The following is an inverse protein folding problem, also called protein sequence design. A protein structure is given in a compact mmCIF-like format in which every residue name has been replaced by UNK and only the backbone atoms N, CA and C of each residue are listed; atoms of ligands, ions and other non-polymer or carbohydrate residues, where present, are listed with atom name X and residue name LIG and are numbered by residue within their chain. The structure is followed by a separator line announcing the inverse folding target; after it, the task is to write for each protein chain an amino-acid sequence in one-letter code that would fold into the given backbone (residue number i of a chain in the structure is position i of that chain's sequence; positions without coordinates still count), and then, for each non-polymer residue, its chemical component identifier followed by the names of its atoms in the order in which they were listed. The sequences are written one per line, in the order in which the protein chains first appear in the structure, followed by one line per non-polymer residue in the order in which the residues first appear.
data_IF_121962053874
#
_entry.id   IF_121962053874
#
_cell.length_a   1.000
_cell.length_b   1.000
_cell.length_c   1.000
_cell.angle_alpha   90.00
_cell.angle_beta   90.00
_cell.angle_gamma   90.00
#
_symmetry.space_group_name_H-M   'P 1'
#
loop_
_entity.id
_entity.type
_entity.pdbx_description
1 polymer ?
#
# COMPACT_ATOMS: atom_id res chain seq x y z
N UNK A 1 29.48 31.13 -56.96
CA UNK A 1 29.65 32.40 -56.90
C UNK A 1 29.31 32.82 -55.68
N UNK A 2 29.87 33.54 -54.70
CA UNK A 2 29.32 34.00 -53.19
C UNK A 2 28.83 33.20 -52.37
N UNK A 3 29.50 32.85 -51.35
CA UNK A 3 30.27 33.64 -50.33
C UNK A 3 29.46 34.06 -49.04
N UNK A 4 29.23 33.66 -48.28
CA UNK A 4 29.35 34.19 -46.40
C UNK A 4 29.74 33.10 -45.63
N UNK A 5 30.78 32.81 -44.72
CA UNK A 5 31.19 33.26 -43.80
C UNK A 5 30.33 34.03 -42.51
N UNK A 6 30.59 33.50 -41.08
CA UNK A 6 29.28 33.34 -40.56
C UNK A 6 29.93 32.43 -38.68
N UNK A 7 30.80 32.10 -38.41
CA UNK A 7 31.32 31.27 -37.41
C UNK A 7 31.34 32.42 -35.99
N UNK A 8 30.44 31.94 -35.28
CA UNK A 8 30.36 31.97 -33.81
C UNK A 8 31.02 31.57 -32.70
N UNK A 9 31.90 31.47 -32.18
CA UNK A 9 32.26 31.13 -30.88
C UNK A 9 31.30 30.74 -29.90
N UNK A 10 30.97 29.93 -29.33
CA UNK A 10 30.45 29.96 -27.96
C UNK A 10 31.64 29.33 -27.13
N UNK A 11 31.92 30.53 -26.14
CA UNK A 11 32.58 29.96 -24.96
C UNK A 11 32.02 28.61 -23.94
N UNK A 12 33.10 27.78 -23.99
CA UNK A 12 32.72 26.98 -22.85
C UNK A 12 33.43 27.45 -21.80
N UNK A 13 32.72 27.85 -20.34
CA UNK A 13 33.29 28.58 -18.80
C UNK A 13 32.92 27.39 -18.29
N UNK A 14 34.44 26.69 -18.18
CA UNK A 14 34.60 25.64 -17.05
C UNK A 14 34.13 25.90 -15.84
N UNK A 15 33.33 25.89 -15.30
CA UNK A 15 33.26 25.93 -13.67
C UNK A 15 33.45 24.62 -13.21
N UNK A 16 35.04 24.70 -12.42
CA UNK A 16 35.30 24.35 -11.76
C UNK A 16 34.83 24.56 -9.86
N UNK A 17 34.30 23.14 -9.67
CA UNK A 17 33.60 22.42 -8.72
C UNK A 17 34.72 22.05 -7.20
N UNK A 18 35.05 22.56 -6.54
CA UNK A 18 36.13 22.02 -5.84
C UNK A 18 35.10 20.83 -4.68
N UNK A 19 35.09 20.01 -4.31
CA UNK A 19 35.07 18.76 -3.13
C UNK A 19 35.55 19.00 -2.16
N UNK A 20 35.58 19.39 -1.19
CA UNK A 20 35.97 19.18 0.20
C UNK A 20 36.09 17.69 0.24
N UNK A 21 37.74 17.13 1.03
CA UNK A 21 37.65 15.73 1.25
C UNK A 21 36.96 15.35 2.76
N UNK A 22 36.50 14.96 2.54
CA UNK A 22 35.76 14.29 4.20
C UNK A 22 36.42 12.65 5.02
N UNK A 23 36.81 13.15 5.86
CA UNK A 23 37.95 11.91 6.57
C UNK A 23 37.31 10.40 6.82
N UNK A 24 38.10 9.56 6.42
CA UNK A 24 37.59 8.37 6.71
C UNK A 24 38.22 7.55 8.11
N UNK A 25 37.68 7.70 9.63
CA UNK A 25 37.31 7.10 10.72
C UNK A 25 37.21 5.95 10.50
N UNK A 26 38.54 5.41 10.31
CA UNK A 26 38.51 3.72 10.71
C UNK A 26 37.89 3.49 12.69
N UNK A 27 37.32 2.36 12.31
CA UNK A 27 36.70 1.61 13.69
C UNK A 27 37.76 0.86 13.69
N UNK A 28 38.77 0.88 14.98
CA UNK A 28 39.63 -0.12 14.96
C UNK A 28 38.87 -1.69 15.51
N UNK A 29 39.02 -2.44 15.02
CA UNK A 29 39.58 -4.36 15.71
C UNK A 29 40.32 -3.81 16.86
N UNK A 30 39.65 -4.99 17.73
CA UNK A 30 40.08 -5.27 18.93
C UNK A 30 40.11 -6.80 19.41
N UNK A 31 40.57 -7.85 18.72
CA UNK A 31 40.66 -8.93 19.32
C UNK A 31 41.08 -8.78 20.59
N UNK A 32 40.60 -9.32 21.66
CA UNK A 32 41.02 -10.08 23.06
C UNK A 32 40.57 -11.43 23.23
N UNK A 33 41.32 -12.17 22.82
CA UNK A 33 41.36 -13.71 22.84
C UNK A 33 41.77 -13.61 24.39
N UNK A 34 40.68 -14.77 25.23
CA UNK A 34 40.94 -15.61 26.44
C UNK A 34 40.12 -16.60 26.49
N UNK A 35 41.12 -17.81 27.03
CA UNK A 35 41.10 -18.90 27.06
C UNK A 35 39.97 -19.83 26.86
N UNK A 36 39.24 -20.57 26.25
CA UNK A 36 38.54 -21.63 26.58
C UNK A 36 39.26 -22.99 27.62
N UNK A 37 39.20 -23.39 28.42
CA UNK A 37 39.86 -24.59 29.07
C UNK A 37 38.41 -25.01 29.78
N UNK A 38 38.13 -26.47 29.64
CA UNK A 38 37.42 -26.97 31.00
C UNK A 38 37.83 -28.18 31.35
N UNK A 39 37.68 -29.59 32.55
CA UNK A 39 36.73 -28.93 33.44
C UNK A 39 37.65 -29.08 34.93
N UNK A 40 36.44 -28.88 35.64
CA UNK A 40 37.45 -29.37 37.26
C UNK A 40 35.92 -29.46 38.46
N UNK A 41 35.97 -31.18 38.63
CA UNK A 41 34.73 -31.17 39.51
C UNK A 41 34.68 -30.96 40.91
N UNK A 42 33.36 -31.32 41.46
CA UNK A 42 33.52 -30.58 43.22
C UNK A 42 32.32 -30.81 43.58
N UNK A 43 31.40 -31.36 44.13
CA UNK A 43 29.95 -31.45 44.68
C UNK A 43 29.99 -30.87 45.88
N UNK A 44 28.59 -31.20 46.52
CA UNK A 44 28.06 -30.90 47.74
C UNK A 44 27.02 -29.20 48.12
N UNK A 45 26.40 -30.15 48.31
CA UNK A 45 25.32 -29.70 49.61
C UNK A 45 24.40 -28.38 48.92
N UNK A 46 23.13 -28.76 49.02
CA UNK A 46 21.78 -28.56 49.49
C UNK A 46 22.01 -27.43 50.54
N UNK A 47 20.96 -26.77 50.80
CA UNK A 47 20.25 -26.14 51.76
C UNK A 47 21.15 -24.62 52.23
N UNK A 48 20.35 -23.70 52.39
CA UNK A 48 19.62 -22.58 53.06
C UNK A 48 19.21 -21.69 53.07
N UNK A 49 18.20 -21.28 53.28
CA UNK A 49 17.56 -19.87 52.85
C UNK A 49 18.30 -19.11 53.73
N UNK A 50 18.50 -17.55 53.45
CA UNK A 50 18.70 -16.60 54.65
C UNK A 50 18.63 -15.15 54.12
N UNK A 51 17.65 -14.59 53.95
CA UNK A 51 17.22 -12.93 54.24
C UNK A 51 18.57 -12.14 54.32
N UNK A 52 18.76 -10.98 53.43
CA UNK A 52 19.18 -9.97 54.12
C UNK A 52 18.48 -8.85 53.30
N UNK A 53 17.76 -8.02 53.36
CA UNK A 53 16.71 -7.32 54.27
C UNK A 53 16.12 -5.75 53.91
N UNK A 54 14.79 -5.74 54.26
CA UNK A 54 14.28 -4.80 54.57
C UNK A 54 13.10 -4.61 55.03
N UNK A 55 13.19 -4.19 56.48
CA UNK A 55 12.66 -3.51 57.33
C UNK A 55 10.57 -4.15 57.03
N UNK A 56 10.26 -4.05 57.64
CA UNK A 56 8.83 -3.77 58.43
C UNK A 56 7.96 -3.62 57.38
N UNK A 57 6.75 -4.16 56.84
CA UNK A 57 5.44 -3.39 56.96
C UNK A 57 4.87 -3.40 55.57
N UNK A 58 5.42 -4.04 54.52
CA UNK A 58 4.51 -3.45 53.28
C UNK A 58 4.14 -4.98 52.94
N UNK A 59 2.71 -5.53 52.87
CA UNK A 59 1.91 -6.76 52.35
C UNK A 59 2.07 -6.93 50.76
N UNK A 60 3.13 -7.31 50.34
CA UNK A 60 3.11 -7.40 48.83
C UNK A 60 1.58 -8.23 48.25
N UNK A 61 0.91 -7.61 47.03
CA UNK A 61 0.27 -7.87 46.69
C UNK A 61 0.07 -8.25 44.79
N UNK A 62 -0.81 -8.23 44.57
CA UNK A 62 -1.04 -8.41 42.97
C UNK A 62 -0.47 -7.23 42.25
N UNK A 63 0.26 -6.98 41.18
CA UNK A 63 0.63 -6.09 40.45
C UNK A 63 -0.82 -4.87 39.95
N UNK A 64 -0.77 -3.96 40.74
CA UNK A 64 -1.71 -2.80 39.75
C UNK A 64 -0.98 -2.05 39.17
N UNK A 65 -1.67 -1.39 37.82
CA UNK A 65 -0.47 -0.41 37.76
C UNK A 65 -0.92 1.21 38.10
N UNK A 66 -0.41 1.53 39.25
CA UNK A 66 -0.82 2.77 40.29
C UNK A 66 0.31 3.59 40.42
N UNK A 67 1.97 3.06 39.59
CA UNK A 67 2.80 3.63 39.99
C UNK A 67 4.08 3.06 41.26
N UNK A 68 3.89 2.38 41.90
CA UNK A 68 3.93 1.40 42.95
C UNK A 68 4.56 -0.27 42.48
N UNK A 69 5.75 -0.62 43.29
CA UNK A 69 6.01 -1.73 43.03
C UNK A 69 4.83 -2.66 44.30
N UNK A 70 3.92 -3.16 43.66
CA UNK A 70 3.01 -3.65 44.77
C UNK A 70 3.30 -5.15 44.88
N UNK A 71 4.34 -5.84 43.97
CA UNK A 71 4.77 -7.00 44.31
C UNK A 71 6.15 -7.23 44.66
N UNK A 72 6.86 -6.46 45.50
CA UNK A 72 7.80 -6.17 45.85
C UNK A 72 9.26 -6.38 44.91
N UNK A 73 8.76 -6.95 43.84
CA UNK A 73 10.20 -7.43 42.72
C UNK A 73 11.10 -6.56 42.22
N UNK A 74 10.59 -5.27 42.71
CA UNK A 74 11.97 -4.23 42.53
C UNK A 74 11.77 -3.90 41.28
N UNK A 75 10.45 -3.68 40.03
CA UNK A 75 9.90 -3.12 39.33
C UNK A 75 8.55 -2.45 39.40
N UNK A 76 8.29 -1.62 38.52
CA UNK A 76 7.40 -1.27 38.84
C UNK A 76 6.01 -0.97 37.40
N UNK A 77 4.79 -1.39 37.76
CA UNK A 77 4.10 -1.11 36.81
C UNK A 77 4.20 -2.61 35.75
N UNK A 78 4.80 -4.12 35.81
CA UNK A 78 5.67 -4.21 35.23
C UNK A 78 4.78 -5.84 34.01
N UNK A 79 3.64 -6.22 34.83
CA UNK A 79 2.78 -7.29 34.50
C UNK A 79 1.13 -7.14 35.14
N UNK A 80 0.67 -6.13 35.50
CA UNK A 80 -0.34 -5.81 36.15
C UNK A 80 -1.27 -6.84 35.17
N UNK A 81 -2.57 -7.44 35.79
CA UNK A 81 -3.44 -8.52 35.58
C UNK A 81 -4.52 -8.10 34.53
N UNK A 82 -4.45 -6.51 34.33
CA UNK A 82 -5.54 -6.05 33.17
C UNK A 82 -5.02 -5.50 31.93
N UNK A 83 -3.51 -5.68 31.94
CA UNK A 83 -2.81 -5.46 31.02
C UNK A 83 -3.24 -6.44 29.76
N UNK A 84 -3.39 -5.79 28.50
CA UNK A 84 -3.89 -6.54 27.31
C UNK A 84 -5.48 -6.55 26.84
N UNK A 85 -5.86 -6.78 28.03
CA UNK A 85 -7.54 -6.81 27.95
C UNK A 85 -8.14 -5.64 27.09
N UNK A 86 -9.25 -6.30 26.43
CA UNK A 86 -9.71 -5.23 25.14
C UNK A 86 -10.69 -4.47 26.14
N UNK A 87 -10.49 -2.87 25.64
CA UNK A 87 -11.54 -2.28 26.25
C UNK A 87 -12.10 -1.17 24.86
N UNK A 88 -12.36 -0.17 25.39
CA UNK A 88 -13.11 0.98 23.88
C UNK A 88 -12.42 2.26 24.36
N UNK A 89 -11.85 2.97 23.62
CA UNK A 89 -11.10 4.12 24.01
C UNK A 89 -11.59 5.47 23.66
N UNK A 90 -13.04 5.29 23.18
CA UNK A 90 -13.95 6.17 23.12
C UNK A 90 -13.61 7.08 21.97
N UNK A 91 -12.57 6.66 20.84
CA UNK A 91 -12.71 7.07 19.85
C UNK A 91 -13.80 6.72 18.41
N UNK A 92 -13.72 7.66 17.81
CA UNK A 92 -14.65 6.93 16.39
C UNK A 92 -13.86 6.05 15.62
N UNK A 93 -15.04 5.13 14.53
CA UNK A 93 -13.91 4.42 13.87
C UNK A 93 -12.95 3.46 14.10
N UNK A 94 -12.05 3.11 13.23
CA UNK A 94 -11.14 2.09 13.40
C UNK A 94 -10.56 1.94 14.75
N UNK A 95 -10.34 3.09 15.22
CA UNK A 95 -9.43 4.00 16.58
C UNK A 95 -10.48 3.22 17.94
N UNK A 96 -12.32 3.21 18.21
CA UNK A 96 -12.73 2.40 18.95
C UNK A 96 -12.45 1.30 19.71
N UNK A 97 -11.76 0.32 18.97
CA UNK A 97 -11.16 -0.86 19.86
C UNK A 97 -9.71 -0.49 20.17
N UNK A 98 -9.35 -0.94 21.30
CA UNK A 98 -8.10 -0.75 22.14
C UNK A 98 -8.17 -2.28 22.75
N UNK A 99 -6.53 -1.76 23.79
CA UNK A 99 -6.31 -2.80 24.62
C UNK A 99 -5.62 -1.99 25.94
N UNK A 100 -6.24 -2.18 26.80
CA UNK A 100 -5.55 -1.32 28.56
C UNK A 100 -4.16 -2.13 28.16
N UNK A 101 -2.97 -0.56 28.45
CA UNK A 101 -1.90 -0.62 28.69
C UNK A 101 -1.45 -0.02 29.98
N UNK A 102 -0.14 0.02 30.83
CA UNK A 102 0.33 0.48 31.63
C UNK A 102 1.01 2.30 30.94
N UNK A 103 0.76 3.03 31.05
CA UNK A 103 1.35 4.43 30.77
C UNK A 103 1.63 5.29 32.28
N UNK A 104 2.79 5.73 32.13
CA UNK A 104 3.07 6.31 33.29
C UNK A 104 2.43 6.36 34.50
N UNK A 105 2.41 4.75 35.00
CA UNK A 105 1.70 4.45 36.21
C UNK A 105 0.31 4.53 36.67
N UNK A 106 -0.31 4.45 34.94
CA UNK A 106 -2.01 4.69 34.84
C UNK A 106 -2.06 3.81 33.98
N UNK A 107 -3.51 2.75 33.82
CA UNK A 107 -4.22 2.08 33.22
C UNK A 107 -4.57 2.90 32.33
N UNK A 108 -3.93 3.18 30.44
CA UNK A 108 -4.79 3.84 29.30
C UNK A 108 -4.91 2.61 28.58
N UNK A 109 -6.42 3.00 27.96
CA UNK A 109 -6.20 2.32 26.81
C UNK A 109 -5.71 2.74 25.19
N UNK A 110 -4.61 1.59 24.59
CA UNK A 110 -4.51 2.19 23.56
C UNK A 110 -5.16 1.66 22.54
N UNK A 111 -5.59 2.29 21.47
CA UNK A 111 -6.26 1.94 20.26
C UNK A 111 -5.35 0.67 19.47
N UNK A 112 -6.08 -0.70 18.89
CA UNK A 112 -5.52 -1.48 17.91
C UNK A 112 -5.00 -0.75 16.64
N UNK A 113 -5.78 0.44 16.19
CA UNK A 113 -4.83 0.90 14.99
C UNK A 113 -5.17 2.30 15.41
N UNK A 114 -4.17 3.04 14.61
CA UNK A 114 -3.37 3.67 14.89
C UNK A 114 -4.30 5.00 13.91
N UNK A 115 -4.83 6.62 14.38
CA UNK A 115 -5.09 6.91 13.51
C UNK A 115 -4.12 7.78 11.73
N UNK A 116 -4.40 7.21 11.07
CA UNK A 116 -3.74 7.87 9.92
C UNK A 116 -4.53 8.87 8.85
N UNK A 117 -3.99 9.65 8.11
CA UNK A 117 -4.54 10.38 6.96
C UNK A 117 -5.85 10.12 6.43
N UNK A 118 -7.29 10.88 6.12
CA UNK A 118 -8.12 10.29 5.81
C UNK A 118 -7.71 9.64 4.41
N UNK A 119 -8.71 8.23 4.28
CA UNK A 119 -8.72 7.79 2.76
C UNK A 119 -10.07 7.96 2.38
N UNK A 120 -10.32 9.48 1.57
CA UNK A 120 -11.35 9.31 1.05
C UNK A 120 -12.33 8.47 0.08
N UNK A 121 -13.13 7.92 0.40
CA UNK A 121 -14.62 7.95 -0.75
C UNK A 121 -14.79 6.48 0.16
N UNK A 122 -13.57 6.07 1.41
CA UNK A 122 -14.48 4.56 1.83
C UNK A 122 -15.01 4.41 2.77
N UNK A 123 -15.73 5.66 3.05
CA UNK A 123 -16.59 6.09 4.08
C UNK A 123 -16.27 5.49 5.73
N UNK A 124 -15.31 5.50 6.03
CA UNK A 124 -14.43 5.31 7.12
C UNK A 124 -13.67 6.55 7.82
N UNK A 125 -14.04 6.82 9.03
CA UNK A 125 -13.04 7.73 9.44
C UNK A 125 -11.98 7.12 10.15
N UNK A 126 -10.67 7.51 8.85
CA UNK A 126 -9.63 7.02 9.43
C UNK A 126 -8.45 7.68 10.16
N UNK A 127 -8.75 9.10 10.49
CA UNK A 127 -8.21 9.33 11.35
C UNK A 127 -8.58 9.67 13.10
N UNK A 128 -9.73 9.20 12.59
CA UNK A 128 -10.77 8.96 14.50
C UNK A 128 -10.95 10.83 14.95
N UNK A 129 -11.19 11.29 13.97
CA UNK A 129 -11.21 12.69 14.47
C UNK A 129 -13.04 13.31 14.70
N UNK A 130 -13.92 11.92 13.89
CA UNK A 130 -15.32 12.03 14.43
C UNK A 130 -15.89 12.66 13.52
N UNK A 131 -15.19 13.00 11.86
CA UNK A 131 -16.16 13.27 10.66
C UNK A 131 -15.37 12.07 9.56
N UNK A 132 -15.92 12.06 8.68
CA UNK A 132 -15.96 10.76 7.94
C UNK A 132 -15.51 11.84 6.54
N UNK A 133 -14.02 11.22 6.04
CA UNK A 133 -13.98 12.24 4.54
C UNK A 133 -13.77 13.08 4.54
N UNK A 134 -13.46 13.50 5.71
CA UNK A 134 -12.85 15.28 5.97
C UNK A 134 -11.20 15.65 5.35
N UNK A 135 -11.10 16.35 4.94
CA UNK A 135 -9.35 17.23 5.14
C UNK A 135 -8.96 16.95 3.34
N UNK A 136 -10.32 15.95 2.17
CA UNK A 136 -10.41 16.00 1.23
C UNK A 136 -10.05 16.92 0.49
N UNK A 137 -8.56 17.34 0.39
CA UNK A 137 -7.70 18.29 -1.04
C UNK A 137 -8.56 17.25 -2.34
N UNK A 138 -9.35 17.56 -2.82
CA UNK A 138 -9.38 17.14 -4.37
C UNK A 138 -7.86 16.76 -5.00
N UNK A 139 -6.85 15.85 -5.28
CA UNK A 139 -5.85 16.43 -6.01
C UNK A 139 -6.84 16.07 -7.87
N UNK A 140 -6.43 17.38 -7.97
CA UNK A 140 -8.01 18.42 -8.61
C UNK A 140 -7.67 17.25 -10.27
N UNK A 141 -6.93 16.80 -10.45
CA UNK A 141 -6.49 15.58 -11.50
C UNK A 141 -6.63 14.34 -11.38
N UNK A 142 -6.83 13.85 -9.96
CA UNK A 142 -7.06 12.36 -9.91
C UNK A 142 -6.15 11.70 -9.64
N UNK A 143 -5.15 12.00 -10.22
CA UNK A 143 -3.45 11.06 -10.32
C UNK A 143 -2.31 11.43 -9.03
N UNK A 144 -1.46 10.91 -8.80
CA UNK A 144 -1.05 11.11 -7.36
C UNK A 144 0.60 11.95 -7.64
N UNK A 145 0.55 12.02 -8.88
CA UNK A 145 2.31 12.48 -9.45
C UNK A 145 1.24 14.08 -10.42
N UNK A 146 0.23 14.25 -10.14
CA UNK A 146 -0.48 15.41 -10.85
C UNK A 146 -0.48 15.71 -12.83
N UNK A 147 -0.21 14.18 -13.08
CA UNK A 147 -0.14 14.12 -14.43
C UNK A 147 -1.25 13.24 -14.98
N UNK A 148 -1.96 13.33 -15.91
CA UNK A 148 -3.08 12.66 -16.27
C UNK A 148 -2.68 11.81 -17.96
N UNK A 149 -2.21 10.87 -17.97
CA UNK A 149 -2.28 10.11 -19.32
C UNK A 149 -3.44 9.60 -19.71
N UNK A 150 -4.36 9.34 -19.60
CA UNK A 150 -5.88 9.52 -20.08
C UNK A 150 -6.67 9.80 -19.12
N UNK A 151 -7.75 10.07 -19.99
CA UNK A 151 -9.09 11.25 -19.72
C UNK A 151 -8.28 12.70 -19.10
N UNK A 152 -7.16 13.21 -20.22
CA UNK A 152 -6.76 14.31 -20.14
C UNK A 152 -7.92 15.75 -19.97
N UNK A 153 -8.85 15.57 -20.92
CA UNK A 153 -9.62 16.77 -20.77
C UNK A 153 -10.47 16.48 -19.54
N UNK A 154 -10.29 17.11 -18.24
CA UNK A 154 -10.79 17.64 -16.93
C UNK A 154 -12.02 17.84 -17.52
N UNK A 155 -12.70 19.17 -17.83
CA UNK A 155 -13.37 19.65 -18.33
C UNK A 155 -14.82 18.69 -18.73
N UNK A 156 -14.07 17.38 -19.20
CA UNK A 156 -14.87 16.20 -20.13
C UNK A 156 -15.21 15.04 -19.01
N UNK A 157 -14.17 14.98 -18.86
CA UNK A 157 -13.79 14.22 -17.54
C UNK A 157 -13.53 14.29 -16.06
N UNK A 158 -14.04 15.26 -15.48
CA UNK A 158 -13.79 15.24 -14.19
C UNK A 158 -13.28 14.81 -12.79
N UNK A 159 -14.23 13.39 -12.97
CA UNK A 159 -14.59 12.33 -11.76
C UNK A 159 -13.52 11.08 -12.48
N UNK A 160 -13.04 11.37 -13.08
CA UNK A 160 -11.92 9.89 -13.81
C UNK A 160 -10.39 10.60 -14.42
N UNK A 161 -9.27 9.97 -14.07
CA UNK A 161 -8.38 9.57 -14.57
C UNK A 161 -7.51 8.62 -15.06
N UNK A 162 -6.43 8.61 -16.09
CA UNK A 162 -5.93 7.83 -16.34
C UNK A 162 -4.32 7.39 -15.60
N UNK A 163 -4.16 7.34 -14.67
CA UNK A 163 -2.68 7.23 -14.22
C UNK A 163 -1.84 6.62 -14.01
N UNK A 164 -0.54 6.70 -14.94
CA UNK A 164 0.62 5.49 -15.38
C UNK A 164 1.43 6.04 -14.39
N UNK A 165 2.38 5.28 -14.45
CA UNK A 165 3.22 4.58 -13.21
C UNK A 165 3.62 3.17 -12.96
N UNK A 166 4.48 2.57 -12.24
CA UNK A 166 4.84 1.39 -11.43
C UNK A 166 4.27 1.50 -10.18
N UNK A 167 3.98 0.08 -9.77
CA UNK A 167 3.55 -0.52 -8.94
C UNK A 167 4.52 -2.20 -8.35
N UNK A 168 4.61 -1.69 -7.26
CA UNK A 168 5.43 -3.30 -6.79
C UNK A 168 4.84 -4.29 -6.26
N UNK A 169 4.25 -3.37 -5.15
CA UNK A 169 2.85 -4.29 -3.83
C UNK A 169 2.26 -5.38 -4.97
N UNK A 170 1.96 -6.28 -5.01
CA UNK A 170 1.16 -7.01 -5.72
C UNK A 170 -0.25 -7.22 -5.43
N UNK A 171 -1.13 -6.97 -6.84
CA UNK A 171 -2.19 -7.26 -6.58
C UNK A 171 -3.14 -5.91 -7.05
N UNK A 172 -3.92 -5.78 -7.56
CA UNK A 172 -5.42 -5.10 -7.69
C UNK A 172 -6.53 -5.02 -7.77
N UNK A 173 -6.91 -5.97 -7.69
CA UNK A 173 -8.47 -6.36 -7.55
C UNK A 173 -8.74 -5.59 -5.99
N UNK A 174 -8.07 -5.78 -4.84
CA UNK A 174 -8.32 -5.73 -3.28
C UNK A 174 -7.64 -4.65 -2.37
N UNK A 175 -7.96 -3.98 -3.13
CA UNK A 175 -7.53 -2.40 -2.38
C UNK A 175 -6.42 -2.71 -1.56
N UNK A 176 -5.13 -2.60 -1.95
CA UNK A 176 -4.24 -2.54 -0.70
C UNK A 176 -4.23 -0.97 -0.54
N UNK A 177 -4.46 -0.66 0.90
CA UNK A 177 -4.25 0.98 1.16
C UNK A 177 -2.83 1.62 0.71
N UNK A 178 -2.79 2.56 0.55
CA UNK A 178 -1.64 3.04 -0.23
C UNK A 178 -0.07 2.62 0.87
N UNK A 179 0.53 2.38 0.06
CA UNK A 179 2.04 1.85 0.81
C UNK A 179 2.74 2.75 1.11
N UNK A 180 2.89 3.41 -0.16
CA UNK A 180 4.31 4.35 -0.43
C UNK A 180 4.02 5.96 -0.54
N UNK A 181 2.32 5.94 0.42
CA UNK A 181 2.31 7.53 0.69
C UNK A 181 1.37 8.14 -0.37
N UNK A 182 0.92 8.06 -1.74
CA UNK A 182 0.86 8.55 -2.66
C UNK A 182 1.99 9.05 -3.42
N UNK A 183 2.83 8.60 -3.47
CA UNK A 183 4.45 8.57 -3.89
C UNK A 183 4.52 8.18 -5.37
N UNK A 184 3.28 7.59 -5.76
CA UNK A 184 3.53 6.56 -7.15
C UNK A 184 3.47 7.49 -8.34
N UNK A 185 3.53 7.28 -9.55
CA UNK A 185 3.67 8.05 -10.89
C UNK A 185 3.99 8.13 -11.67
N UNK A 186 4.36 7.94 -13.04
CA UNK A 186 5.44 8.13 -13.87
C UNK A 186 6.01 9.37 -14.24
N UNK A 187 5.49 10.00 -14.00
CA UNK A 187 6.35 11.43 -13.80
C UNK A 187 6.94 12.43 -12.68
N UNK A 188 6.78 11.60 -11.39
CA UNK A 188 6.62 11.56 -9.77
C UNK A 188 8.05 11.06 -9.75
N UNK A 189 8.33 11.26 -8.62
CA UNK A 189 9.99 10.62 -8.04
C UNK A 189 9.76 9.19 -7.52
N UNK A 190 8.82 8.53 -7.81
CA UNK A 190 9.07 6.76 -7.66
C UNK A 190 8.19 6.39 -8.76
N UNK A 191 8.68 6.50 -10.04
CA UNK A 191 7.71 5.90 -11.01
C UNK A 191 8.01 4.59 -11.51
N UNK A 192 9.26 3.93 -10.83
CA UNK A 192 9.35 2.79 -11.01
C UNK A 192 8.45 1.90 -9.91
N UNK A 193 7.69 2.28 -8.93
CA UNK A 193 6.74 2.49 -8.06
C UNK A 193 7.21 1.32 -6.84
N UNK A 194 8.01 1.74 -6.27
CA UNK A 194 8.56 0.56 -5.38
C UNK A 194 8.34 0.76 -4.37
N UNK A 195 7.88 -0.42 -3.87
CA UNK A 195 7.08 -0.26 -1.97
C UNK A 195 5.40 0.55 -2.86
N UNK A 196 4.97 0.71 -3.54
CA UNK A 196 3.73 1.42 -4.09
C UNK A 196 2.70 -0.36 -4.11
N UNK A 197 1.64 0.10 -3.71
CA UNK A 197 0.71 -0.10 -4.17
C UNK A 197 0.17 0.07 -5.29
N UNK A 198 -1.61 -0.47 -6.30
CA UNK A 198 -1.60 0.37 -7.48
C UNK A 198 -2.53 1.48 -6.96
N UNK A 199 -3.27 1.45 -6.24
CA UNK A 199 -3.47 2.51 -5.07
C UNK A 199 -3.33 3.66 -5.04
N UNK A 200 -1.32 3.79 -4.87
CA UNK A 200 -0.59 4.60 -4.58
C UNK A 200 -0.25 5.69 -5.51
N UNK A 201 -0.91 5.12 -6.81
CA UNK A 201 -0.80 5.94 -8.06
C UNK A 201 -1.94 7.02 -8.39
N UNK A 202 -3.27 6.41 -7.55
CA UNK A 202 -4.63 7.26 -7.21
C UNK A 202 -4.31 8.66 -6.71
N UNK A 203 -4.41 9.42 -6.45
CA UNK A 203 -4.25 10.53 -5.93
C UNK A 203 -5.61 10.61 -4.17
N UNK A 204 -5.25 11.37 -3.16
CA UNK A 204 -6.38 11.41 -2.57
C UNK A 204 -7.68 11.99 -3.18
N UNK A 205 -9.32 11.54 -2.48
CA UNK A 205 -10.04 11.83 -3.01
C UNK A 205 -10.75 10.90 -4.56
N UNK A 206 -9.48 9.99 -5.11
CA UNK A 206 -9.28 9.19 -5.92
C UNK A 206 -9.34 7.73 -5.45
N UNK A 207 -10.26 6.32 -5.93
CA UNK A 207 -9.98 5.10 -5.89
C UNK A 207 -9.62 4.51 -7.37
N UNK A 208 -8.93 3.01 -7.43
CA UNK A 208 -8.76 2.46 -8.77
C UNK A 208 -10.44 2.23 -9.02
N UNK A 209 -10.76 2.38 -9.99
CA UNK A 209 -12.02 2.57 -10.82
C UNK A 209 -12.60 1.08 -10.24
N UNK A 210 -13.58 0.50 -9.36
CA UNK A 210 -14.23 -0.92 -9.22
C UNK A 210 -14.53 -1.28 -10.06
N UNK A 211 -14.76 -1.24 -10.80
CA UNK A 211 -15.01 -2.18 -12.69
C UNK A 211 -15.58 -1.60 -13.84
N UNK A 212 -16.69 -2.26 -14.52
CA UNK A 212 -17.17 -1.43 -15.21
C UNK A 212 -18.72 -0.23 -15.29
N UNK A 213 -19.18 -0.53 -14.08
CA UNK A 213 -20.39 0.31 -13.70
C UNK A 213 -19.60 1.43 -12.93
N UNK A 214 -18.36 1.40 -12.61
CA UNK A 214 -17.75 2.76 -12.08
C UNK A 214 -17.32 3.28 -12.41
N UNK A 215 -16.88 2.84 -14.22
CA UNK A 215 -16.33 3.44 -15.02
C UNK A 215 -17.09 4.17 -16.09
N UNK A 216 -18.41 3.95 -15.75
CA UNK A 216 -19.50 4.25 -16.67
C UNK A 216 -20.23 5.40 -15.64
N UNK A 217 -20.34 5.52 -14.72
CA UNK A 217 -20.78 6.41 -13.54
C UNK A 217 -19.84 7.50 -13.77
N UNK A 218 -18.57 7.69 -13.93
CA UNK A 218 -17.62 8.44 -14.47
C UNK A 218 -17.34 9.05 -15.36
N UNK A 219 -17.32 8.04 -16.20
CA UNK A 219 -17.13 8.38 -17.68
C UNK A 219 -18.38 8.00 -18.46
N UNK A 220 -19.45 8.83 -18.68
CA UNK A 220 -20.37 8.23 -20.07
C UNK A 220 -20.22 8.09 -21.22
N UNK A 221 -18.98 8.36 -21.51
CA UNK A 221 -18.87 7.95 -23.00
C UNK A 221 -17.61 6.49 -22.89
N UNK A 222 -18.07 5.42 -21.35
CA UNK A 222 -16.91 4.74 -21.21
C UNK A 222 -15.51 4.94 -21.50
N UNK A 223 -14.79 4.27 -22.32
CA UNK A 223 -13.17 4.17 -22.34
C UNK A 223 -12.67 5.18 -23.92
N UNK A 224 -13.75 6.04 -24.01
CA UNK A 224 -13.44 7.03 -24.94
C UNK A 224 -12.19 7.58 -24.55
N UNK A 225 -12.09 8.32 -23.59
CA UNK A 225 -10.78 9.29 -23.11
C UNK A 225 -9.66 8.38 -22.56
N UNK A 226 -9.48 7.36 -22.74
CA UNK A 226 -8.13 6.09 -22.61
C UNK A 226 -7.61 6.14 -23.79
N UNK A 227 -8.15 6.52 -24.92
CA UNK A 227 -7.28 6.24 -26.38
C UNK A 227 -6.41 7.30 -26.74
N UNK A 228 -6.09 8.41 -25.73
CA UNK A 228 -5.11 9.33 -25.97
C UNK A 228 -4.03 9.19 -26.53
N UNK A 229 -3.16 8.53 -25.93
CA UNK A 229 -2.25 7.81 -25.99
C UNK A 229 -2.02 6.30 -26.79
N UNK A 230 -1.21 6.08 -27.81
CA UNK A 230 -0.69 4.84 -28.63
C UNK A 230 0.18 3.98 -27.23
N UNK A 231 -0.45 2.72 -27.28
CA UNK A 231 0.78 2.02 -25.97
C UNK A 231 -0.04 1.48 -24.61
N UNK A 232 -0.63 2.78 -23.91
CA UNK A 232 -1.05 2.53 -22.72
C UNK A 232 -2.10 1.30 -22.51
N UNK A 233 -2.66 0.57 -21.45
CA UNK A 233 -3.61 0.31 -20.47
C UNK A 233 -3.83 0.59 -19.27
N UNK A 234 -4.87 0.79 -18.63
CA UNK A 234 -5.31 1.06 -17.53
C UNK A 234 -6.06 0.44 -17.04
N UNK A 235 -5.70 -0.38 -16.06
CA UNK A 235 -6.45 -1.64 -15.11
C UNK A 235 -7.18 -0.82 -14.11
N UNK A 236 -8.36 -1.51 -13.67
CA UNK A 236 -9.18 -1.47 -13.02
C UNK A 236 -9.61 -2.41 -12.03
N UNK A 237 -10.53 -2.17 -10.99
CA UNK A 237 -10.46 -3.75 -10.19
C UNK A 237 -11.70 -4.36 -10.88
N UNK A 238 -12.12 -4.48 -12.12
CA UNK A 238 -13.18 -5.86 -12.70
C UNK A 238 -12.13 -6.81 -12.30
N UNK A 239 -13.72 -8.10 -11.48
CA UNK A 239 -12.98 -9.26 -11.38
C UNK A 239 -13.42 -10.15 -12.48
N UNK A 240 -12.83 -11.37 -12.80
CA UNK A 240 -13.22 -12.12 -14.15
C UNK A 240 -12.93 -13.82 -13.45
N UNK A 241 -13.65 -14.44 -14.43
CA UNK A 241 -14.28 -15.79 -14.21
C UNK A 241 -13.35 -16.68 -15.41
N UNK A 242 -12.40 -15.71 -16.19
CA UNK A 242 -11.85 -16.14 -16.99
C UNK A 242 -12.26 -16.18 -18.26
N UNK A 243 -11.68 -16.69 -19.75
CA UNK A 243 -12.71 -16.67 -21.20
C UNK A 243 -13.20 -15.15 -21.27
N UNK A 244 -12.04 -13.99 -21.03
CA UNK A 244 -12.48 -13.06 -20.90
C UNK A 244 -13.44 -12.26 -20.61
N UNK A 245 -14.61 -12.92 -19.83
CA UNK A 245 -15.26 -11.89 -18.98
C UNK A 245 -15.48 -11.82 -17.98
N UNK A 246 -15.68 -10.51 -18.01
CA UNK A 246 -16.11 -9.72 -16.32
C UNK A 246 -16.99 -10.07 -15.30
N UNK A 247 -16.73 -10.50 -14.44
CA UNK A 247 -17.75 -10.98 -13.25
C UNK A 247 -18.83 -9.57 -12.78
N UNK A 248 -19.29 -9.47 -13.32
CA UNK A 248 -20.27 -8.92 -13.27
C UNK A 248 -21.59 -8.90 -12.17
N UNK A 249 -21.49 -10.37 -11.78
CA UNK A 249 -23.13 -11.11 -11.47
C UNK A 249 -22.93 -10.56 -10.17
N UNK A 250 -23.87 -11.25 -9.32
CA UNK A 250 -23.99 -11.42 -7.83
C UNK A 250 -23.57 -12.77 -7.06
N UNK A 251 -23.39 -14.07 -7.94
CA UNK A 251 -23.19 -15.44 -7.66
C UNK A 251 -21.62 -15.44 -6.96
N UNK A 252 -21.45 -15.77 -5.38
CA UNK A 252 -19.93 -15.71 -4.94
C UNK A 252 -19.68 -17.56 -4.70
N UNK A 253 -20.65 -18.11 -5.16
CA UNK A 253 -20.24 -19.73 -4.43
C UNK A 253 -18.93 -20.33 -5.20
N UNK A 254 -18.05 -20.70 -4.43
CA UNK A 254 -16.66 -21.09 -4.88
C UNK A 254 -16.46 -22.16 -6.01
N UNK A 255 -17.78 -23.13 -5.97
CA UNK A 255 -17.20 -24.37 -6.91
C UNK A 255 -18.22 -24.00 -8.38
N UNK A 256 -18.65 -22.70 -8.55
CA UNK A 256 -19.08 -22.29 -9.77
C UNK A 256 -18.05 -20.88 -10.01
N UNK A 257 -18.02 -20.13 -9.12
CA UNK A 257 -17.56 -18.84 -9.20
C UNK A 257 -15.71 -18.89 -9.65
N UNK A 258 -15.01 -19.17 -10.36
CA UNK A 258 -13.65 -19.28 -10.46
C UNK A 258 -12.78 -18.40 -11.34
N UNK A 259 -11.68 -18.09 -11.43
CA UNK A 259 -10.72 -17.51 -12.37
C UNK A 259 -10.99 -18.61 -13.78
N UNK A 260 -10.98 -19.67 -13.64
CA UNK A 260 -11.57 -20.93 -14.80
C UNK A 260 -12.89 -21.32 -15.17
N UNK A 261 -13.62 -20.69 -14.41
CA UNK A 261 -14.61 -20.97 -14.63
C UNK A 261 -15.57 -20.79 -15.95
N UNK A 262 -15.16 -19.79 -16.32
CA UNK A 262 -16.00 -18.70 -17.23
C UNK A 262 -17.51 -18.65 -17.39
N UNK A 263 -17.89 -18.70 -15.93
CA UNK A 263 -19.07 -18.86 -15.75
C UNK A 263 -19.93 -17.28 -15.71
N UNK A 264 -20.47 -16.61 -15.85
CA UNK A 264 -21.27 -15.39 -16.86
C UNK A 264 -21.90 -13.98 -15.17
N UNK A 265 -22.71 -14.76 -14.53
CA UNK A 265 -23.02 -14.20 -13.38
C UNK A 265 -22.69 -14.38 -11.72
N UNK A 266 -20.96 -14.69 -11.84
CA UNK A 266 -20.15 -14.40 -10.65
C UNK A 266 -20.18 -12.94 -10.42
N UNK A 267 -19.63 -12.67 -8.86
CA UNK A 267 -19.53 -11.32 -8.61
C UNK A 267 -18.01 -11.03 -8.88
N UNK A 268 -17.13 -10.63 -8.38
CA UNK A 268 -15.99 -9.54 -8.67
C UNK A 268 -15.70 -10.11 -7.03
N UNK A 269 -13.98 -11.03 -7.31
CA UNK A 269 -13.66 -11.34 -5.31
C UNK A 269 -12.77 -12.07 -5.83
N UNK A 270 -11.41 -12.39 -4.66
CA UNK A 270 -10.21 -12.92 -4.59
C UNK A 270 -10.37 -14.30 -5.34
N UNK A 271 -11.42 -14.74 -5.52
CA UNK A 271 -11.86 -15.99 -6.49
C UNK A 271 -11.58 -15.97 -8.03
N UNK A 272 -12.21 -14.88 -8.63
CA UNK A 272 -12.53 -14.40 -9.67
C UNK A 272 -11.13 -13.49 -9.98
N UNK A 273 -10.87 -13.96 -10.21
CA UNK A 273 -9.10 -13.13 -9.93
C UNK A 273 -8.58 -13.27 -11.19
N UNK A 274 -9.41 -13.76 -12.60
CA UNK A 274 -8.31 -14.08 -14.03
C UNK A 274 -8.25 -12.48 -14.98
N UNK A 275 -7.26 -12.64 -14.98
CA UNK A 275 -7.12 -11.37 -16.52
C UNK A 275 -7.22 -9.76 -15.58
N UNK A 276 -6.82 -8.71 -15.78
CA UNK A 276 -7.21 -7.38 -15.85
C UNK A 276 -7.98 -7.21 -17.18
N UNK A 277 -8.67 -6.01 -16.39
CA UNK A 277 -10.08 -5.24 -17.27
C UNK A 277 -9.98 -3.71 -17.32
N UNK A 278 -9.96 -3.55 -17.89
CA UNK A 278 -9.74 -1.68 -18.34
C UNK A 278 -9.71 -0.78 -19.76
N UNK A 279 -9.18 0.13 -19.52
CA UNK A 279 -9.27 1.10 -21.09
C UNK A 279 -7.61 1.41 -21.40
N UNK A 280 -7.50 1.53 -22.56
CA UNK A 280 -6.76 1.87 -23.19
C UNK A 280 -6.39 1.36 -25.25
N UNK A 281 -5.40 1.56 -25.29
CA UNK A 281 -5.00 1.36 -26.70
C UNK A 281 -4.04 -0.17 -26.80
N UNK A 282 -3.85 -0.93 -25.94
CA UNK A 282 -3.40 -2.29 -25.94
C UNK A 282 -3.87 -3.04 -24.75
N UNK A 283 -4.19 -4.06 -25.33
CA UNK A 283 -4.61 -5.34 -24.68
C UNK A 283 -5.67 -5.86 -25.67
N UNK A 284 -6.21 -7.00 -25.44
CA UNK A 284 -7.16 -8.06 -26.50
C UNK A 284 -8.87 -7.11 -26.11
N UNK A 285 -9.72 -7.47 -27.00
CA UNK A 285 -11.19 -7.00 -26.26
C UNK A 285 -11.65 -8.43 -25.21
N UNK A 286 -12.02 -7.72 -24.53
CA UNK A 286 -12.87 -8.34 -23.70
C UNK A 286 -14.51 -8.74 -24.13
N UNK A 287 -14.98 -10.26 -23.26
CA UNK A 287 -16.27 -10.15 -23.55
C UNK A 287 -17.50 -9.85 -22.61
N UNK A 288 -18.32 -8.63 -22.86
CA UNK A 288 -19.59 -8.74 -21.98
C UNK A 288 -18.88 -8.45 -20.86
N UNK A 289 -18.08 -6.90 -21.05
CA UNK A 289 -17.53 -6.43 -19.87
C UNK A 289 -18.20 -4.91 -19.65
N UNK A 290 -19.62 -4.47 -19.91
CA UNK A 290 -19.73 -3.11 -19.89
C UNK A 290 -18.93 -2.10 -21.21
N UNK A 291 -18.64 -0.93 -20.37
CA UNK A 291 -17.70 0.03 -21.07
C UNK A 291 -16.40 -0.21 -21.21
N UNK A 292 -15.99 -1.19 -20.34
CA UNK A 292 -14.52 -1.89 -20.46
C UNK A 292 -14.31 -2.35 -21.88
N UNK A 293 -12.93 -2.27 -22.81
CA UNK A 293 -12.19 -2.02 -24.09
C UNK A 293 -11.50 -3.33 -23.94
N UNK A 294 -10.68 -3.13 -22.86
CA UNK A 294 -9.50 -4.12 -22.89
C UNK A 294 -8.95 -5.11 -22.06
N UNK A 295 -8.72 -5.72 -21.99
CA UNK A 295 -7.76 -7.09 -21.21
C UNK A 295 -6.88 -7.61 -21.37
N UNK A 296 -6.06 -7.79 -19.89
CA UNK A 296 -4.98 -8.52 -20.79
C UNK A 296 -4.48 -9.86 -20.96
N UNK A 297 -5.48 -10.46 -21.17
CA UNK A 297 -5.16 -11.95 -21.60
C UNK A 297 -4.85 -12.95 -20.41
N UNK A 298 -4.48 -14.10 -20.48
CA UNK A 298 -3.70 -15.19 -19.62
C UNK A 298 -2.22 -14.72 -19.43
N UNK A 299 -1.19 -14.73 -18.50
CA UNK A 299 -0.22 -14.29 -18.31
C UNK A 299 0.24 -12.93 -18.70
N UNK A 300 -1.01 -12.09 -18.52
CA UNK A 300 -0.38 -11.01 -19.23
C UNK A 300 -0.29 -10.41 -20.76
N UNK A 301 -0.86 -11.73 -21.30
CA UNK A 301 0.17 -11.74 -23.10
C UNK A 301 -0.44 -10.80 -23.81
N UNK A 302 -1.44 -9.73 -23.66
CA UNK A 302 -1.75 -8.80 -24.39
C UNK A 302 -1.23 -7.31 -24.27
N UNK A 303 -0.84 -7.35 -23.20
CA UNK A 303 -0.09 -6.40 -22.60
C UNK A 303 1.70 -6.49 -23.21
N UNK A 304 2.10 -5.24 -22.79
CA UNK A 304 3.60 -5.48 -23.27
C UNK A 304 4.40 -5.72 -21.22
N UNK A 305 5.55 -5.46 -21.34
CA UNK A 305 6.38 -5.17 -20.56
C UNK A 305 6.32 -3.89 -20.53
N UNK A 306 5.80 -3.01 -19.04
CA UNK A 306 6.18 -3.80 -17.23
C UNK A 306 5.25 -4.88 -17.26
N UNK A 307 4.14 -4.98 -17.59
CA UNK A 307 3.16 -5.77 -16.78
C UNK A 307 3.33 -7.05 -16.49
N UNK A 308 3.59 -7.54 -15.49
CA UNK A 308 3.78 -8.95 -14.82
C UNK A 308 2.63 -9.43 -13.87
N UNK A 309 1.80 -10.66 -14.74
CA UNK A 309 0.67 -11.08 -14.09
C UNK A 309 1.06 -12.28 -12.87
N UNK A 310 2.03 -12.66 -12.98
CA UNK A 310 2.72 -13.54 -12.06
C UNK A 310 2.92 -15.01 -13.14
N UNK A 311 2.93 -16.32 -12.68
CA UNK A 311 2.78 -17.43 -13.14
C UNK A 311 1.66 -18.18 -13.09
N UNK A 312 0.55 -17.95 -12.64
CA UNK A 312 -0.73 -18.38 -12.85
C UNK A 312 -1.78 -17.31 -13.48
N UNK A 313 -2.50 -18.23 -14.43
CA UNK A 313 -3.52 -17.31 -15.72
C UNK A 313 -4.59 -17.70 -15.13
N UNK A 314 -4.76 -17.42 -13.61
CA UNK A 314 -6.29 -17.68 -13.50
C UNK A 314 -6.21 -16.42 -12.40
N UNK A 315 -5.33 -16.37 -11.76
CA UNK A 315 -5.82 -15.69 -10.59
C UNK A 315 -4.59 -14.17 -10.31
N UNK A 316 -4.48 -13.82 -12.21
CA UNK A 316 -3.31 -12.74 -12.23
C UNK A 316 -3.42 -11.34 -11.47
N UNK A 317 -4.94 -11.10 -11.25
CA UNK A 317 -5.30 -9.82 -10.71
C UNK A 317 -5.02 -9.28 -8.81
N UNK A 318 -4.54 -11.24 -8.93
CA UNK A 318 -4.07 -10.88 -6.95
C UNK A 318 -3.11 -10.94 -7.37
N UNK A 319 -1.99 -11.22 -8.06
CA UNK A 319 -0.46 -11.22 -7.91
C UNK A 319 0.26 -10.10 -8.80
N UNK A 320 -0.84 -9.22 -9.79
CA UNK A 320 -0.35 -8.28 -10.42
C UNK A 320 0.76 -7.42 -10.18
N UNK A 321 1.80 -7.37 -10.33
CA UNK A 321 3.08 -6.17 -10.51
C UNK A 321 2.95 -5.16 -11.86
N UNK A 322 3.41 -4.24 -11.80
CA UNK A 322 3.84 -3.54 -13.30
C UNK A 322 5.33 -2.26 -12.71
N UNK A 323 6.79 -3.05 -12.10
CA UNK A 323 7.40 -2.23 -12.04
C UNK A 323 7.69 -1.00 -13.53
N UNK A 324 7.45 -0.42 -13.47
CA UNK A 324 8.21 1.12 -14.00
C UNK A 324 7.15 1.69 -14.58
N UNK A 325 7.55 2.94 -15.16
CA UNK A 325 6.43 4.03 -15.93
C UNK A 325 5.73 3.74 -17.10
N UNK A 326 6.22 2.64 -17.52
CA UNK A 326 5.36 2.51 -19.08
C UNK A 326 4.60 2.13 -19.22
N UNK A 327 3.87 2.39 -20.38
CA UNK A 327 2.73 1.04 -20.62
C UNK A 327 1.14 1.15 -19.82
N UNK A 328 1.50 2.58 -19.77
CA UNK A 328 -0.01 2.87 -18.71
C UNK A 328 0.00 2.46 -16.85
N UNK A 329 -0.91 2.05 -16.18
CA UNK A 329 -0.89 2.09 -15.21
C UNK A 329 -2.24 1.78 -14.41
N UNK A 330 -3.37 2.78 -13.73
CA UNK A 330 -4.77 2.33 -13.19
C UNK A 330 -5.56 3.20 -13.22
N UNK A 331 -6.94 3.17 -13.62
CA UNK A 331 -8.27 4.43 -13.41
C UNK A 331 -8.47 4.68 -12.17
N UNK A 332 -8.04 5.67 -12.07
CA UNK A 332 -8.85 6.67 -10.97
C UNK A 332 -10.34 7.40 -10.84
N UNK A 333 -10.68 6.59 -10.55
CA UNK A 333 -12.14 7.11 -10.25
C UNK A 333 -12.40 7.87 -8.49
N UNK A 334 -13.16 9.24 -8.55
CA UNK A 334 -13.44 9.94 -7.77
C UNK A 334 -14.66 9.24 -6.99
N UNK A 335 -14.09 9.49 -5.68
CA UNK A 335 -14.75 8.87 -4.38
C UNK A 335 -16.12 9.47 -4.39
#
# INVERSE_FOLDING_TARGET
MRRTIGTMRALFLQTLALVPAFALVACGARTSLLEFDTPGEGGASSASASSSGASAGESCSEELCNGLDDDCDGQIDEESPTSGAACLTGQTGPCANGRLSCVDGAPACIPDIQPVPELCGDEVDNNCDGKIDEGCVPATNGCSDGTREAFVEEDIYPLIAGCAGGFTVPGILIDPLPQCGFGGGNTGQNPEGLGCSASDLCARGFHICKGADDVALHAPTGCDGAVAEPGLFFATRQGSTGCAYCALGDNMDPDVCTGESCALDCATSRITANDLFGCGSVGRRPRLCGVLDRTSGDLCEALKEPWDCGGDGYNESNHVIKPGAAGGGVLCCAD
#
